data_IF_222530818865
#
_entry.id   IF_222530818865
#
_cell.length_a   1.000
_cell.length_b   1.000
_cell.length_c   1.000
_cell.angle_alpha   90.00
_cell.angle_beta   90.00
_cell.angle_gamma   90.00
#
_symmetry.space_group_name_H-M   'P 1'
#
loop_
_entity.id
_entity.type
_entity.pdbx_description
1 polymer ?
#
# COMPACT_ATOMS: atom_id res chain seq x y z
N UNK A 1 16.22 7.58 -7.07
CA UNK A 1 15.20 8.46 -7.23
C UNK A 1 14.33 7.90 -5.52
N UNK A 2 13.82 8.79 -4.89
CA UNK A 2 13.19 8.83 -3.34
C UNK A 2 11.82 8.07 -3.42
N UNK A 3 11.45 7.56 -3.09
CA UNK A 3 10.17 6.75 -2.86
C UNK A 3 9.22 8.13 -2.30
N UNK A 4 8.12 7.83 -2.84
CA UNK A 4 6.93 8.42 -2.67
C UNK A 4 5.84 7.48 -2.00
N UNK A 5 4.68 8.52 -0.98
CA UNK A 5 4.03 8.06 -0.55
C UNK A 5 2.62 8.62 -0.31
N UNK A 6 1.31 7.95 -1.30
CA UNK A 6 0.19 8.59 -1.31
C UNK A 6 -0.83 7.83 -0.75
N UNK A 7 -1.94 8.74 -0.48
CA UNK A 7 -3.47 7.98 -0.26
C UNK A 7 -3.74 7.47 -1.52
N UNK A 8 -4.56 6.25 -1.15
CA UNK A 8 -4.49 5.32 -2.20
C UNK A 8 -6.52 5.37 -2.39
N UNK A 9 -7.28 4.88 -3.17
CA UNK A 9 -8.63 4.50 -3.64
C UNK A 9 -8.32 3.30 -4.11
N UNK A 10 -9.43 2.23 -4.65
CA UNK A 10 -9.05 1.00 -5.38
C UNK A 10 -10.58 1.07 -6.39
N UNK A 11 -9.89 1.21 -7.70
CA UNK A 11 -10.53 0.96 -9.17
C UNK A 11 -11.31 -0.63 -9.62
N UNK A 12 -12.07 -0.42 -10.15
CA UNK A 12 -13.15 -1.79 -10.57
C UNK A 12 -12.62 -2.49 -10.84
N UNK A 13 -10.75 -2.73 -11.12
CA UNK A 13 -9.61 -3.70 -12.09
C UNK A 13 -8.75 -4.01 -11.15
N UNK A 14 -8.99 -3.75 -10.08
CA UNK A 14 -7.78 -3.62 -8.71
C UNK A 14 -6.82 -2.68 -9.31
N UNK A 15 -7.18 -1.33 -9.75
CA UNK A 15 -6.56 -0.17 -9.96
C UNK A 15 -5.82 0.37 -8.62
N UNK A 16 -4.95 0.36 -7.79
CA UNK A 16 -4.55 1.48 -7.05
C UNK A 16 -4.42 3.10 -7.74
N UNK A 17 -5.83 3.96 -7.17
CA UNK A 17 -5.24 5.37 -7.74
C UNK A 17 -4.52 5.67 -6.72
N UNK A 18 -3.53 6.45 -7.25
CA UNK A 18 -2.74 7.40 -6.00
C UNK A 18 -3.88 8.98 -6.03
N UNK A 19 -3.68 8.97 -4.54
CA UNK A 19 -4.32 10.39 -4.46
C UNK A 19 -3.21 11.56 -4.17
N UNK A 20 -3.67 12.22 -2.87
CA UNK A 20 -2.34 13.15 -2.46
C UNK A 20 -1.00 12.27 -1.66
N UNK A 21 -0.02 13.48 -2.17
CA UNK A 21 1.31 13.05 -1.27
C UNK A 21 0.80 12.92 0.16
N UNK A 22 1.60 11.89 0.68
CA UNK A 22 1.63 11.81 2.55
C UNK A 22 3.52 12.05 2.71
N UNK A 23 3.94 12.32 3.57
CA UNK A 23 4.58 12.12 4.70
C UNK A 23 4.38 10.56 5.43
N UNK A 24 5.07 10.31 5.49
CA UNK A 24 5.19 8.68 6.37
C UNK A 24 4.60 8.64 7.49
N UNK A 25 4.64 9.61 8.49
CA UNK A 25 3.52 10.18 9.78
C UNK A 25 2.35 9.88 9.02
N UNK A 26 1.90 10.58 7.87
CA UNK A 26 0.55 10.95 7.85
C UNK A 26 0.10 9.11 6.96
N UNK A 27 0.79 8.73 6.51
CA UNK A 27 0.25 7.07 6.07
C UNK A 27 0.00 6.19 7.08
N UNK A 28 0.69 6.12 8.12
CA UNK A 28 0.44 6.08 9.32
C UNK A 28 -0.54 6.23 10.01
N UNK A 29 -0.67 7.16 10.18
CA UNK A 29 -2.10 7.92 10.53
C UNK A 29 -3.79 7.28 9.98
N UNK A 30 -3.05 7.35 8.07
CA UNK A 30 -4.24 7.16 7.40
C UNK A 30 -4.67 5.63 7.06
N UNK A 31 -3.83 4.59 7.80
CA UNK A 31 -3.94 3.20 8.29
C UNK A 31 -4.23 2.74 8.98
N UNK A 32 -3.43 3.44 10.39
CA UNK A 32 -4.42 3.32 11.59
C UNK A 32 -6.27 3.66 11.78
N UNK A 33 -6.61 4.26 10.75
CA UNK A 33 -8.24 4.88 10.33
C UNK A 33 -8.61 4.02 9.47
N UNK A 34 -7.92 2.79 9.17
CA UNK A 34 -8.32 2.24 7.96
C UNK A 34 -8.33 2.72 6.66
N UNK A 35 -7.62 3.59 5.87
CA UNK A 35 -7.66 3.91 4.60
C UNK A 35 -6.63 2.87 3.48
N UNK A 36 -6.50 3.42 2.86
CA UNK A 36 -5.41 2.88 1.65
C UNK A 36 -4.18 4.09 1.58
N UNK A 37 -3.26 3.43 1.30
CA UNK A 37 -1.94 4.26 0.96
C UNK A 37 -1.62 3.48 0.02
N UNK A 38 -0.55 4.17 -1.06
CA UNK A 38 0.13 3.07 -1.88
C UNK A 38 2.15 3.97 -1.94
N UNK A 39 3.03 3.14 -1.76
CA UNK A 39 4.42 3.60 -1.89
C UNK A 39 4.68 3.47 -3.19
N UNK A 40 5.00 4.19 -3.57
CA UNK A 40 5.91 4.39 -5.21
C UNK A 40 7.50 4.17 -5.39
N UNK A 41 7.98 4.07 -6.26
CA UNK A 41 9.41 4.17 -6.51
C UNK A 41 9.95 3.63 -7.61
N UNK A 42 11.23 3.49 -8.06
CA UNK A 42 11.69 2.78 -8.78
C UNK A 42 12.85 1.61 -8.45
N UNK A 43 12.95 1.74 -6.95
CA UNK A 43 13.70 0.66 -6.33
C UNK A 43 12.36 -0.04 -5.78
N UNK A 44 12.47 -1.52 -6.01
CA UNK A 44 11.33 -2.21 -5.67
C UNK A 44 11.58 -2.92 -4.00
N UNK A 45 12.65 -3.31 -3.32
CA UNK A 45 13.31 -3.51 -1.96
C UNK A 45 12.53 -2.22 -1.46
N UNK A 46 13.01 -1.04 -1.55
CA UNK A 46 12.88 -0.27 -1.39
C UNK A 46 11.67 0.31 -0.81
N UNK A 47 10.36 0.15 -1.78
CA UNK A 47 9.16 0.39 -2.13
C UNK A 47 8.42 -0.91 -0.79
N UNK A 48 8.74 -2.18 -1.10
CA UNK A 48 8.49 -2.99 -0.35
C UNK A 48 8.63 -2.61 1.49
N UNK A 49 9.88 -2.60 1.60
CA UNK A 49 10.21 -2.46 3.00
C UNK A 49 9.33 -1.11 3.76
N UNK A 50 9.14 0.08 2.87
CA UNK A 50 8.89 1.39 3.41
C UNK A 50 7.08 1.04 3.64
N UNK A 51 6.47 -0.25 2.88
CA UNK A 51 5.50 -0.38 2.72
C UNK A 51 5.11 -1.80 3.87
N UNK A 52 5.96 -2.43 4.36
CA UNK A 52 6.05 -3.10 5.42
C UNK A 52 6.24 -2.44 6.89
N UNK A 53 7.25 -1.35 6.61
CA UNK A 53 7.28 -0.34 8.19
C UNK A 53 5.95 0.76 8.47
N UNK A 54 5.51 0.79 7.47
CA UNK A 54 3.86 1.58 7.59
C UNK A 54 3.38 1.04 7.94
N UNK A 55 2.52 -0.36 7.48
CA UNK A 55 1.66 -1.02 8.00
C UNK A 55 1.73 -1.58 9.11
N UNK A 56 3.25 -2.19 9.64
CA UNK A 56 4.18 -2.46 10.71
C UNK A 56 3.84 -1.35 12.00
N UNK A 57 3.81 -0.12 11.74
CA UNK A 57 3.85 0.85 12.20
C UNK A 57 2.34 1.41 12.71
N UNK A 58 1.84 1.08 11.72
CA UNK A 58 -0.12 1.35 11.77
C UNK A 58 -0.52 0.61 12.60
N UNK A 59 -0.30 -0.49 12.76
CA UNK A 59 -1.44 -2.13 13.23
C UNK A 59 -0.54 -3.32 13.54
N UNK A 60 0.74 -2.72 13.88
CA UNK A 60 1.48 -4.02 14.88
C UNK A 60 1.62 -4.85 13.58
N UNK A 61 1.25 -6.43 14.31
CA UNK A 61 2.00 -7.42 13.35
C UNK A 61 1.43 -7.22 11.67
N UNK A 62 1.57 -7.37 10.73
CA UNK A 62 1.43 -7.02 9.44
C UNK A 62 1.59 -8.31 8.28
N UNK A 63 1.11 -8.77 7.56
CA UNK A 63 1.06 -10.02 6.74
C UNK A 63 1.00 -9.42 5.46
N UNK A 64 1.90 -9.81 4.44
CA UNK A 64 2.17 -9.36 2.99
C UNK A 64 1.27 -10.66 2.32
N UNK A 65 0.84 -9.79 1.24
CA UNK A 65 -0.74 -10.26 0.49
C UNK A 65 0.24 -9.89 -1.50
N UNK A 66 -0.05 -11.32 -2.13
CA UNK A 66 0.26 -10.97 -3.52
C UNK A 66 -0.60 -10.04 -4.31
N UNK A 67 -0.69 -9.64 -5.23
CA UNK A 67 -1.61 -9.26 -6.36
C UNK A 67 -2.63 -10.38 -6.41
N UNK A 68 -3.88 -9.91 -5.67
CA UNK A 68 -4.99 -10.88 -6.04
C UNK A 68 -6.03 -11.00 -7.52
N UNK A 69 -6.03 -11.80 -7.99
CA UNK A 69 -6.30 -12.88 -8.88
C UNK A 69 -7.64 -12.06 -8.89
N UNK A 70 -8.73 -12.27 -8.44
CA UNK A 70 -9.90 -11.86 -8.63
C UNK A 70 -9.99 -10.49 -8.25
N UNK A 71 -8.97 -9.63 -7.41
CA UNK A 71 -8.76 -7.85 -7.50
C UNK A 71 -9.14 -7.43 -9.31
N UNK A 72 -8.05 -7.84 -9.69
CA UNK A 72 -8.19 -7.45 -11.38
C UNK A 72 -6.76 -8.16 -11.90
N UNK A 73 -6.61 -7.63 -13.23
CA UNK A 73 -5.62 -7.48 -14.03
C UNK A 73 -4.11 -6.47 -13.45
N UNK A 74 -4.78 -5.55 -12.66
CA UNK A 74 -3.97 -3.97 -12.06
C UNK A 74 -3.74 -3.95 -10.55
N UNK A 75 -3.80 -5.45 -9.94
CA UNK A 75 -4.17 -5.37 -8.49
C UNK A 75 -2.53 -5.55 -7.75
N UNK A 76 -2.06 -4.65 -6.78
CA UNK A 76 -0.82 -4.65 -6.41
C UNK A 76 -0.69 -5.31 -5.57
N UNK A 77 0.05 -5.56 -5.22
CA UNK A 77 1.07 -6.48 -4.01
C UNK A 77 0.87 -5.52 -2.96
N UNK A 78 0.39 -6.04 -1.43
CA UNK A 78 0.30 -5.19 -0.52
C UNK A 78 0.48 -5.63 1.17
N UNK A 79 0.51 -5.23 1.99
CA UNK A 79 0.38 -5.15 3.32
C UNK A 79 -0.99 -4.86 3.97
N UNK A 80 -1.36 -6.03 4.93
CA UNK A 80 -2.31 -5.86 5.58
C UNK A 80 -2.36 -6.38 7.03
N UNK A 81 -3.14 -5.82 8.01
CA UNK A 81 -2.97 -6.37 9.78
C UNK A 81 -3.26 -7.98 9.49
N UNK A 82 -2.21 -8.70 10.47
CA UNK A 82 -2.84 -9.91 10.46
C UNK A 82 -3.78 -10.25 10.81
N UNK A 83 -4.49 -9.92 11.93
CA UNK A 83 -5.59 -9.72 12.62
C UNK A 83 -6.63 -8.45 12.64
N UNK A 84 -7.73 -8.55 11.56
CA UNK A 84 -8.12 -7.73 11.43
C UNK A 84 -9.46 -6.86 12.94
N UNK A 85 -9.95 -5.68 13.19
CA UNK A 85 -9.64 -4.61 12.08
C UNK A 85 -7.72 -3.35 12.46
N UNK A 86 -7.64 -2.76 11.02
CA UNK A 86 -9.17 -2.18 10.32
C UNK A 86 -8.58 -3.12 8.81
N UNK A 87 -9.42 -2.49 7.75
CA UNK A 87 -9.77 -2.87 6.41
C UNK A 87 -8.44 -2.87 5.26
N UNK A 88 -8.61 -1.36 5.57
CA UNK A 88 -7.47 -0.82 4.36
C UNK A 88 -6.08 -1.24 4.27
N UNK A 89 -5.22 -1.08 3.42
CA UNK A 89 -4.20 -1.74 2.77
C UNK A 89 -2.75 -1.16 2.66
N UNK A 90 -1.97 -1.30 2.99
CA UNK A 90 -0.78 -0.25 2.79
C UNK A 90 -0.02 -0.84 1.31
N UNK A 91 -0.28 -0.51 0.04
CA UNK A 91 0.07 -1.16 -1.57
C UNK A 91 1.46 -0.75 -1.90
N UNK A 92 1.90 -1.24 -2.60
CA UNK A 92 3.63 -0.67 -2.85
C UNK A 92 3.79 -1.44 -4.91
N UNK A 93 4.50 -0.35 -5.22
CA UNK A 93 4.18 -0.66 -6.57
C UNK A 93 5.76 -1.43 -7.30
N UNK A 94 6.10 -2.45 -7.69
CA UNK A 94 6.71 -3.41 -8.41
C UNK A 94 7.23 -2.38 -9.86
N UNK A 95 7.98 -3.63 -10.55
CA UNK A 95 8.43 -3.07 -11.93
C UNK A 95 7.35 -3.31 -12.99
N UNK A 96 6.62 -4.55 -12.88
CA UNK A 96 5.22 -4.81 -13.47
C UNK A 96 3.68 -4.27 -12.84
N UNK A 97 3.86 -3.79 -12.23
CA UNK A 97 2.91 -3.48 -11.38
C UNK A 97 3.07 -1.45 -10.83
N UNK A 98 2.15 -0.83 -11.26
CA UNK A 98 2.28 0.81 -10.93
C UNK A 98 1.06 1.18 -10.57
N UNK A 99 0.83 2.17 -9.87
CA UNK A 99 -0.33 3.24 -9.48
C UNK A 99 -0.42 4.07 -10.39
N UNK A 100 -1.62 3.71 -10.60
CA UNK A 100 -2.44 4.91 -11.81
C UNK A 100 -2.60 6.63 -10.98
#
# INVERSE_FOLDING_TARGET
MAVSIHSATLGSSGEVRRGRFLSEMEAIAERKAGRDVVVCGNDLATNRTTAERIETSANGVSKRCPPHVNAGPNALPHFQPKSRPPTGHTFYETDKRKAK
#
